data_IF_798467851398
#
_entry.id   IF_798467851398
#
_cell.length_a   1.000
_cell.length_b   1.000
_cell.length_c   1.000
_cell.angle_alpha   90.00
_cell.angle_beta   90.00
_cell.angle_gamma   90.00
#
_symmetry.space_group_name_H-M   'P 1'
#
loop_
_entity.id
_entity.type
_entity.pdbx_description
1 polymer ?
#
# COMPACT_ATOMS: atom_id res chain seq x y z
N UNK A 1 -6.11 -15.59 14.93
CA UNK A 1 -5.66 -15.46 13.49
C UNK A 1 -5.78 -16.63 12.79
N UNK A 2 -6.43 -17.05 11.56
CA UNK A 2 -6.48 -17.82 10.59
C UNK A 2 -4.94 -17.56 9.85
N UNK A 3 -4.76 -18.90 9.24
CA UNK A 3 -3.66 -19.17 8.41
C UNK A 3 -3.92 -19.63 7.58
N UNK A 4 -4.13 -18.39 6.49
CA UNK A 4 -4.44 -19.23 4.90
C UNK A 4 -3.18 -19.05 4.35
N UNK A 5 -2.89 -20.22 3.49
CA UNK A 5 -1.82 -20.84 3.14
C UNK A 5 -2.36 -20.81 1.57
N UNK A 6 -1.45 -20.04 0.68
CA UNK A 6 -1.17 -19.95 -0.64
C UNK A 6 -0.16 -20.57 -1.69
N UNK A 7 -0.24 -21.48 -2.64
CA UNK A 7 0.72 -22.21 -3.14
C UNK A 7 0.74 -21.85 -4.48
N UNK A 8 2.11 -21.87 -5.19
CA UNK A 8 2.14 -21.37 -6.25
C UNK A 8 3.48 -21.98 -7.01
N UNK A 9 3.59 -22.52 -8.37
CA UNK A 9 4.85 -22.65 -8.84
C UNK A 9 5.85 -21.94 -9.41
N UNK A 10 7.17 -21.59 -9.44
CA UNK A 10 8.30 -20.76 -9.09
C UNK A 10 8.91 -21.31 -10.20
N UNK A 11 10.00 -20.96 -11.41
CA UNK A 11 10.86 -21.23 -12.25
C UNK A 11 12.33 -21.43 -11.11
N UNK A 12 13.03 -22.26 -11.26
CA UNK A 12 14.31 -22.26 -10.16
C UNK A 12 15.16 -21.61 -9.98
N UNK A 13 15.28 -20.45 -11.22
CA UNK A 13 15.60 -19.49 -10.91
C UNK A 13 15.56 -17.91 -10.22
N UNK A 14 13.92 -18.13 -9.61
CA UNK A 14 13.35 -17.29 -8.45
C UNK A 14 13.68 -17.84 -7.66
N UNK A 15 13.76 -19.12 -7.05
CA UNK A 15 13.51 -19.93 -5.97
C UNK A 15 15.05 -19.16 -6.00
N UNK A 16 15.95 -20.26 -6.56
CA UNK A 16 17.31 -19.26 -6.25
C UNK A 16 17.90 -17.64 -5.81
N UNK A 17 17.08 -17.10 -6.12
CA UNK A 17 16.69 -15.54 -5.86
C UNK A 17 16.22 -15.54 -4.29
N UNK A 18 15.24 -16.11 -4.48
CA UNK A 18 14.66 -15.83 -3.20
C UNK A 18 15.49 -16.31 -1.49
N UNK A 19 15.63 -17.54 -2.42
CA UNK A 19 16.58 -18.41 -1.14
C UNK A 19 17.80 -17.26 -0.81
N UNK A 20 18.71 -16.81 -1.89
CA UNK A 20 19.81 -15.76 -1.06
C UNK A 20 19.32 -14.49 -0.67
N UNK A 21 17.94 -14.24 -0.87
CA UNK A 21 17.46 -12.90 -0.24
C UNK A 21 16.96 -13.33 1.22
N UNK A 22 16.36 -14.68 1.65
CA UNK A 22 16.46 -14.75 2.74
C UNK A 22 17.38 -14.94 3.87
N UNK A 23 18.54 -15.81 2.93
CA UNK A 23 19.91 -15.42 3.55
C UNK A 23 20.75 -14.28 4.37
N UNK A 24 20.46 -13.16 3.24
CA UNK A 24 21.55 -12.32 3.14
C UNK A 24 20.56 -11.12 3.96
N UNK A 25 19.11 -11.61 3.99
CA UNK A 25 18.50 -9.98 4.57
C UNK A 25 17.85 -10.74 6.44
N UNK A 26 18.46 -11.63 6.53
CA UNK A 26 18.40 -12.22 8.03
C UNK A 26 16.77 -12.70 7.78
N UNK A 27 15.95 -13.33 7.02
CA UNK A 27 14.76 -13.28 6.92
C UNK A 27 14.46 -14.80 7.53
N UNK A 28 13.94 -15.30 8.44
CA UNK A 28 13.57 -16.70 9.09
C UNK A 28 12.90 -17.75 7.77
N UNK A 29 12.44 -17.30 6.91
CA UNK A 29 11.76 -18.23 6.16
C UNK A 29 11.74 -17.47 4.60
N UNK A 30 11.17 -18.27 3.52
CA UNK A 30 10.69 -17.70 2.27
C UNK A 30 9.15 -17.02 2.73
N UNK A 31 8.29 -17.62 2.94
CA UNK A 31 7.33 -16.30 3.37
C UNK A 31 6.99 -14.97 3.61
N UNK A 32 8.19 -15.33 4.94
CA UNK A 32 8.25 -13.92 5.76
C UNK A 32 9.05 -12.76 4.50
N UNK A 33 10.09 -12.95 3.78
CA UNK A 33 10.69 -12.39 2.66
C UNK A 33 9.51 -11.94 2.01
N UNK A 34 8.32 -12.62 1.48
CA UNK A 34 7.26 -12.46 0.41
C UNK A 34 6.54 -11.73 1.02
N UNK A 35 6.10 -11.88 2.52
CA UNK A 35 5.33 -10.90 3.49
C UNK A 35 5.53 -9.80 3.64
N UNK A 36 7.26 -9.24 3.22
CA UNK A 36 7.45 -7.72 3.39
C UNK A 36 7.79 -7.43 2.42
N UNK A 37 8.00 -8.13 0.90
CA UNK A 37 7.67 -7.49 0.03
C UNK A 37 6.03 -7.33 -0.26
N UNK A 38 4.80 -7.45 0.04
CA UNK A 38 3.25 -7.33 -0.04
C UNK A 38 3.50 -6.22 0.82
N UNK A 39 4.15 -5.97 1.94
CA UNK A 39 3.64 -5.15 2.83
C UNK A 39 4.20 -4.06 1.93
N UNK A 40 6.00 -3.83 1.64
CA UNK A 40 6.30 -2.99 0.73
C UNK A 40 5.76 -2.52 -0.14
N UNK A 41 4.89 -3.15 -1.33
CA UNK A 41 3.93 -2.99 -2.44
C UNK A 41 2.65 -1.96 -1.88
N UNK A 42 2.19 -2.93 -0.65
CA UNK A 42 1.15 -1.81 -0.24
C UNK A 42 0.94 -0.45 0.03
N UNK A 43 2.81 -0.22 1.10
CA UNK A 43 2.56 0.89 1.22
C UNK A 43 3.47 1.55 -0.22
N UNK A 44 3.47 1.39 -0.77
CA UNK A 44 4.01 2.36 -2.01
C UNK A 44 2.73 2.71 -3.13
N UNK A 45 1.76 1.49 -2.72
CA UNK A 45 0.04 1.64 -3.52
C UNK A 45 -0.23 2.90 -3.17
N UNK A 46 0.06 2.54 -1.60
CA UNK A 46 -1.39 3.67 -0.59
C UNK A 46 -0.74 5.04 -1.03
N UNK A 47 0.49 4.84 -0.92
CA UNK A 47 1.65 6.74 -1.33
C UNK A 47 0.93 6.77 -3.06
N UNK A 48 1.27 6.48 -3.37
CA UNK A 48 0.42 6.54 -5.10
C UNK A 48 -0.50 6.97 -5.20
N UNK A 49 -1.61 6.19 -4.56
CA UNK A 49 -3.20 7.14 -4.16
C UNK A 49 -3.16 8.12 -3.39
N UNK A 50 -2.72 8.17 -2.36
CA UNK A 50 -2.45 9.40 -1.67
C UNK A 50 -2.15 10.67 -2.36
N UNK A 51 -1.19 10.37 -3.14
CA UNK A 51 -0.72 11.60 -4.32
C UNK A 51 -1.31 11.87 -5.18
N UNK A 52 -2.10 11.17 -6.03
CA UNK A 52 -3.41 11.24 -6.70
C UNK A 52 -4.33 12.12 -6.04
N UNK A 53 -4.97 11.35 -4.81
CA UNK A 53 -5.72 12.42 -4.25
C UNK A 53 -5.39 13.89 -4.02
N UNK A 54 -4.09 14.03 -3.12
CA UNK A 54 -4.03 15.88 -3.29
C UNK A 54 -3.59 16.13 -4.69
N UNK A 55 -3.07 15.41 -5.86
CA UNK A 55 -3.12 16.57 -7.45
C UNK A 55 -5.00 16.68 -7.57
N UNK A 56 -5.85 15.79 -7.22
CA UNK A 56 -7.10 16.44 -7.73
C UNK A 56 -7.71 17.36 -6.29
N UNK A 57 -6.98 17.26 -5.58
CA UNK A 57 -7.46 18.42 -4.54
C UNK A 57 -6.62 20.05 -4.80
N UNK A 58 -5.60 19.73 -5.35
CA UNK A 58 -5.27 20.84 -6.35
C UNK A 58 -5.66 21.12 -7.15
N UNK A 59 -6.20 20.69 -8.41
CA UNK A 59 -7.35 20.67 -9.40
C UNK A 59 -8.38 21.02 -9.07
N UNK A 60 -9.04 21.31 -7.87
CA UNK A 60 -10.18 21.26 -7.45
C UNK A 60 -10.38 23.10 -7.20
N UNK A 61 -9.60 23.50 -7.62
CA UNK A 61 -9.96 25.04 -7.60
C UNK A 61 -9.55 25.60 -6.22
N UNK A 62 -9.90 27.16 -5.97
CA UNK A 62 -9.30 27.38 -4.70
C UNK A 62 -10.00 26.87 -3.45
N UNK A 63 -9.26 26.75 -2.20
CA UNK A 63 -9.68 26.85 -0.77
C UNK A 63 -10.28 27.56 -0.18
N UNK A 64 -11.45 27.32 0.03
CA UNK A 64 -12.05 28.04 1.23
C UNK A 64 -12.00 27.87 2.65
N UNK A 65 -12.11 29.43 3.18
CA UNK A 65 -11.67 29.24 5.04
C UNK A 65 -13.09 28.18 5.64
N UNK A 66 -12.84 27.48 6.63
CA UNK A 66 -13.56 26.51 7.64
C UNK A 66 -13.98 27.38 8.52
N UNK A 67 -15.77 27.64 8.15
CA UNK A 67 -16.64 27.88 9.04
C UNK A 67 -17.27 26.95 9.11
N UNK A 68 -18.52 27.35 10.59
CA UNK A 68 -19.68 26.47 11.13
C UNK A 68 -20.41 26.74 9.49
N UNK A 69 -20.53 27.71 8.96
CA UNK A 69 -21.50 27.82 7.73
C UNK A 69 -20.89 26.75 6.44
N UNK A 70 -19.71 26.35 6.33
CA UNK A 70 -19.04 25.68 5.49
C UNK A 70 -19.21 24.34 5.80
N UNK A 71 -19.17 23.75 7.51
CA UNK A 71 -19.68 22.46 7.72
C UNK A 71 -20.71 22.29 7.68
N UNK A 72 -21.65 23.19 7.72
CA UNK A 72 -23.00 22.97 8.24
C UNK A 72 -23.84 22.79 6.03
N UNK A 73 -22.78 23.25 5.33
CA UNK A 73 -23.32 23.35 3.99
C UNK A 73 -23.02 21.76 3.63
N UNK A 74 -21.78 21.49 3.92
CA UNK A 74 -20.71 20.56 3.38
C UNK A 74 -21.86 18.89 4.10
N UNK A 75 -22.73 19.07 5.28
CA UNK A 75 -23.31 17.86 5.43
C UNK A 75 -24.64 17.69 4.98
N UNK A 76 -24.59 18.69 4.33
CA UNK A 76 -26.65 18.67 3.63
C UNK A 76 -26.34 18.49 2.65
N UNK A 77 -25.31 18.01 1.47
CA UNK A 77 -25.18 17.39 0.26
C UNK A 77 -25.36 16.03 0.54
N UNK A 78 -26.11 15.51 0.99
CA UNK A 78 -26.99 13.90 0.75
C UNK A 78 -28.28 14.14 0.83
#
# INVERSE_FOLDING_TARGET
MSRNTMSFSLPESLREYIDQRVQSGGYGNTSEYLLELIRNDQRTEAARRFRLLIADGLESGDGRPLSEKVLSEAGQEQ
#
